data_IF_812248680364
#
_entry.id   IF_812248680364
#
_cell.length_a   1.000
_cell.length_b   1.000
_cell.length_c   1.000
_cell.angle_alpha   90.00
_cell.angle_beta   90.00
_cell.angle_gamma   90.00
#
_symmetry.space_group_name_H-M   'P 1'
#
loop_
_entity.id
_entity.type
_entity.pdbx_description
1 polymer ?
#
# COMPACT_ATOMS: atom_id res chain seq x y z
N UNK A 1 -3.41 -29.07 11.27
CA UNK A 1 -3.98 -28.26 11.75
C UNK A 1 -3.54 -27.16 11.46
N UNK A 2 -4.02 -26.28 10.70
CA UNK A 2 -3.34 -24.42 10.17
C UNK A 2 -3.77 -23.46 11.33
N UNK A 3 -2.73 -23.62 12.20
CA UNK A 3 -3.17 -22.48 13.52
C UNK A 3 -2.81 -21.13 13.09
N UNK A 4 -3.43 -20.60 11.56
CA UNK A 4 -2.83 -19.50 10.71
C UNK A 4 -4.09 -18.60 10.73
N UNK A 5 -5.16 -18.97 11.49
CA UNK A 5 -6.74 -18.09 10.79
C UNK A 5 -6.53 -17.64 12.65
N UNK A 6 -6.57 -15.85 12.20
CA UNK A 6 -6.91 -15.45 13.41
C UNK A 6 -8.36 -14.60 13.53
N UNK A 7 -9.13 -15.89 14.15
CA UNK A 7 -10.52 -15.52 14.21
C UNK A 7 -10.80 -15.03 15.71
N UNK A 8 -11.24 -14.16 15.87
CA UNK A 8 -11.68 -13.31 17.19
C UNK A 8 -10.87 -12.92 18.20
N UNK A 9 -9.77 -12.85 18.17
CA UNK A 9 -9.24 -12.72 19.03
C UNK A 9 -8.27 -11.14 19.34
N UNK A 10 -8.53 -9.89 18.09
CA UNK A 10 -7.95 -8.77 18.05
C UNK A 10 -8.71 -7.31 18.71
N UNK A 11 -10.11 -7.91 19.19
CA UNK A 11 -10.46 -7.57 19.77
C UNK A 11 -9.52 -6.65 21.27
N UNK A 12 -8.64 -7.60 21.50
CA UNK A 12 -7.31 -7.62 22.81
C UNK A 12 -6.50 -6.38 22.74
N UNK A 13 -6.52 -5.78 21.68
CA UNK A 13 -5.76 -5.29 21.35
C UNK A 13 -5.81 -3.23 22.25
N UNK A 14 -7.28 -3.42 22.50
CA UNK A 14 -7.45 -2.40 23.15
C UNK A 14 -7.20 -2.67 24.70
N UNK A 15 -6.16 -3.41 24.93
CA UNK A 15 -5.03 -3.45 26.08
C UNK A 15 -3.95 -3.15 26.06
N UNK A 16 -3.52 -3.15 24.69
CA UNK A 16 -1.98 -2.68 24.25
C UNK A 16 -2.05 -1.12 24.27
N UNK A 17 -2.03 -0.66 25.09
CA UNK A 17 -1.64 1.03 24.80
C UNK A 17 -0.38 1.26 24.27
N UNK A 18 0.80 0.35 24.56
CA UNK A 18 2.01 0.83 24.86
C UNK A 18 2.59 0.24 23.36
N UNK A 19 1.78 -0.55 22.54
CA UNK A 19 2.42 -1.59 21.40
C UNK A 19 2.59 -0.42 20.13
N UNK A 20 4.00 -0.54 20.13
CA UNK A 20 5.17 0.23 19.13
C UNK A 20 4.60 -0.78 17.43
N UNK A 21 4.44 -2.03 17.16
CA UNK A 21 5.32 -2.89 16.22
C UNK A 21 3.80 -4.06 16.34
N UNK A 22 2.96 -4.30 15.33
CA UNK A 22 1.86 -5.08 15.26
C UNK A 22 2.22 -5.72 13.52
N UNK A 23 2.38 -6.87 13.65
CA UNK A 23 2.64 -7.56 12.09
C UNK A 23 2.04 -8.63 12.74
N UNK A 24 1.00 -9.01 11.28
CA UNK A 24 0.19 -10.03 11.27
C UNK A 24 0.03 -10.85 9.78
N UNK A 25 1.70 -10.71 9.35
CA UNK A 25 2.52 -11.53 8.25
C UNK A 25 2.14 -12.94 8.13
N UNK A 26 1.44 -12.92 7.02
CA UNK A 26 0.97 -14.75 7.27
C UNK A 26 0.30 -15.51 7.52
N UNK A 27 -0.88 -14.71 8.33
CA UNK A 27 -2.06 -15.21 9.06
C UNK A 27 -3.47 -15.05 8.25
N UNK A 28 -4.15 -15.43 8.49
CA UNK A 28 -5.65 -15.37 7.86
C UNK A 28 -6.60 -14.12 8.78
N UNK A 29 -7.12 -13.57 8.11
CA UNK A 29 -7.75 -12.07 9.33
C UNK A 29 -9.06 -12.53 8.60
N UNK A 30 -10.10 -12.36 9.53
CA UNK A 30 -11.35 -12.57 9.32
C UNK A 30 -12.18 -11.31 8.83
N UNK A 31 -11.56 -10.59 9.85
CA UNK A 31 -11.89 -9.23 10.21
C UNK A 31 -10.95 -7.94 11.15
N UNK A 32 -11.31 -6.93 10.45
CA UNK A 32 -10.25 -5.77 11.24
C UNK A 32 -11.08 -4.72 12.84
N UNK A 33 -10.76 -5.32 13.81
CA UNK A 33 -12.00 -4.32 14.96
C UNK A 33 -11.46 -2.99 14.90
N UNK A 34 -12.42 -2.06 15.19
CA UNK A 34 -12.19 -1.14 15.50
C UNK A 34 -11.28 -0.71 16.29
N UNK A 35 -11.20 -1.17 17.47
CA UNK A 35 -9.94 -1.22 18.31
C UNK A 35 -8.64 -1.19 17.83
N UNK A 36 -8.43 -1.26 16.85
CA UNK A 36 -6.79 -1.38 16.23
C UNK A 36 -6.44 0.08 16.04
N UNK A 37 -7.55 0.93 15.38
CA UNK A 37 -7.57 2.09 15.19
C UNK A 37 -7.14 3.11 17.01
N UNK A 38 -7.23 2.48 18.15
CA UNK A 38 -7.02 3.07 19.33
C UNK A 38 -5.16 2.45 19.60
N UNK A 39 -4.93 2.23 19.07
CA UNK A 39 -2.84 1.34 19.13
C UNK A 39 -2.52 2.97 18.74
N UNK A 40 -2.75 4.25 19.56
CA UNK A 40 -2.15 5.48 19.92
C UNK A 40 -0.43 5.58 19.40
N UNK A 41 0.10 4.20 19.68
CA UNK A 41 1.66 4.57 20.06
C UNK A 41 2.36 3.56 18.73
N UNK A 42 1.59 2.79 17.89
CA UNK A 42 1.73 2.48 16.78
C UNK A 42 2.55 2.83 15.80
N UNK A 43 3.68 2.40 15.67
CA UNK A 43 4.80 2.80 14.64
C UNK A 43 4.70 1.95 13.24
N UNK A 44 4.73 0.57 13.43
CA UNK A 44 5.10 -0.02 12.38
C UNK A 44 3.64 -1.16 12.47
N UNK A 45 3.07 -1.32 11.44
CA UNK A 45 1.57 -1.84 10.99
C UNK A 45 1.95 -2.85 9.69
N UNK A 46 1.93 -4.21 10.10
CA UNK A 46 2.27 -4.98 8.84
C UNK A 46 1.11 -5.87 9.13
N UNK A 47 0.15 -5.77 7.59
CA UNK A 47 -1.29 -6.17 7.39
C UNK A 47 -0.80 -7.53 6.01
N UNK A 48 -0.03 -7.80 6.08
CA UNK A 48 0.72 -8.58 4.85
C UNK A 48 0.21 -10.31 5.11
N UNK A 49 -1.39 -10.42 5.32
CA UNK A 49 -1.86 -11.50 5.38
C UNK A 49 -2.08 -12.67 4.50
N UNK A 50 -2.25 -13.41 4.26
CA UNK A 50 -2.42 -14.88 3.64
C UNK A 50 -3.79 -14.24 2.61
N UNK A 51 -4.57 -13.89 3.87
CA UNK A 51 -5.99 -13.32 3.45
C UNK A 51 -6.55 -12.58 4.33
N UNK A 52 -6.48 -10.87 4.00
CA UNK A 52 -7.33 -9.91 4.51
C UNK A 52 -8.38 -9.52 3.91
N UNK A 53 -9.66 -9.39 4.72
CA UNK A 53 -10.88 -8.60 4.83
C UNK A 53 -10.41 -7.36 3.93
N UNK A 54 -11.65 -6.38 3.76
CA UNK A 54 -11.28 -5.29 3.08
C UNK A 54 -11.01 -4.16 4.30
N UNK A 55 -9.82 -3.37 4.36
CA UNK A 55 -9.39 -2.44 5.74
C UNK A 55 -10.65 -1.67 5.78
N UNK A 56 -11.57 -1.31 7.06
CA UNK A 56 -12.27 -0.55 7.54
C UNK A 56 -11.93 0.96 7.18
N UNK A 57 -13.12 1.74 6.68
CA UNK A 57 -13.08 2.96 6.14
C UNK A 57 -12.62 3.79 7.66
N UNK A 58 -11.84 4.58 7.72
CA UNK A 58 -11.63 5.35 8.71
C UNK A 58 -10.23 4.76 9.76
N UNK A 59 -10.10 3.39 9.59
CA UNK A 59 -9.26 2.89 10.70
C UNK A 59 -7.76 3.31 10.37
N UNK A 60 -7.08 3.23 9.31
CA UNK A 60 -5.74 3.70 9.51
C UNK A 60 -5.66 5.36 9.38
N UNK A 61 -6.52 6.60 8.95
CA UNK A 61 -6.25 7.68 9.37
C UNK A 61 -5.99 8.05 11.17
N UNK A 62 -6.67 6.88 12.15
CA UNK A 62 -7.01 6.70 13.45
C UNK A 62 -5.42 6.76 14.14
N UNK A 63 -3.91 5.73 13.26
CA UNK A 63 -3.09 5.64 13.39
C UNK A 63 -2.13 6.81 13.18
N UNK A 64 -1.88 8.07 13.94
CA UNK A 64 -1.67 9.34 13.54
C UNK A 64 0.44 8.88 13.86
N UNK A 65 0.71 8.28 14.60
CA UNK A 65 1.81 7.58 14.57
C UNK A 65 2.59 7.18 13.96
N UNK A 66 1.71 6.18 12.80
CA UNK A 66 2.75 5.48 11.89
C UNK A 66 3.32 5.72 10.95
N UNK A 67 4.51 5.08 11.23
CA UNK A 67 5.73 5.13 10.44
C UNK A 67 6.14 4.31 9.03
N UNK A 68 5.81 3.32 9.29
CA UNK A 68 5.81 1.83 8.41
C UNK A 68 4.67 1.30 8.16
N UNK A 69 4.21 0.87 7.16
CA UNK A 69 3.00 0.29 7.18
C UNK A 69 3.37 -0.69 5.99
N UNK A 70 2.76 -2.02 6.10
CA UNK A 70 2.93 -3.08 4.63
C UNK A 70 1.35 -3.77 4.58
N UNK A 71 1.04 -3.49 3.18
CA UNK A 71 -0.28 -4.07 2.94
C UNK A 71 -0.62 -5.14 1.92
N UNK A 72 0.13 -6.59 2.11
CA UNK A 72 0.02 -7.25 0.73
C UNK A 72 -0.65 -8.09 0.72
N UNK A 73 -2.41 -8.25 0.91
CA UNK A 73 -3.20 -8.89 0.39
C UNK A 73 -4.42 -8.74 0.52
N UNK A 74 -4.53 -7.54 0.61
CA UNK A 74 -5.78 -6.76 0.79
C UNK A 74 -6.63 -6.19 -0.15
N UNK A 75 -7.57 -5.58 -0.35
CA UNK A 75 -8.52 -4.94 -1.35
C UNK A 75 -7.93 -3.29 -0.90
N UNK A 76 -7.01 -2.82 -1.69
CA UNK A 76 -6.49 -1.49 -1.69
C UNK A 76 -7.51 -0.49 -2.29
N UNK A 77 -8.70 0.33 -1.84
CA UNK A 77 -9.44 0.88 -2.02
C UNK A 77 -9.31 2.26 -2.02
N UNK A 78 -9.78 3.04 -3.29
CA UNK A 78 -9.70 4.58 -3.50
C UNK A 78 -9.52 4.91 -1.96
N UNK A 79 -10.58 5.27 -0.75
CA UNK A 79 -10.41 5.64 0.29
C UNK A 79 -9.56 4.85 1.39
N UNK A 80 -8.71 3.88 1.48
CA UNK A 80 -7.78 3.59 1.91
C UNK A 80 -6.52 4.22 1.46
N UNK A 81 -6.19 4.98 0.40
CA UNK A 81 -5.33 5.78 -0.15
C UNK A 81 -5.75 6.88 0.59
N UNK A 82 -6.68 7.18 0.67
CA UNK A 82 -6.65 8.43 1.37
C UNK A 82 -6.15 8.90 2.55
N UNK A 83 -6.41 7.82 3.47
CA UNK A 83 -6.30 7.67 4.72
C UNK A 83 -4.87 7.24 4.88
N UNK A 84 -4.14 6.56 4.04
CA UNK A 84 -2.53 6.86 4.06
C UNK A 84 -2.07 7.37 3.68
N UNK A 85 -2.66 8.72 2.70
CA UNK A 85 -2.11 10.08 2.56
C UNK A 85 -2.22 11.24 3.40
N UNK A 86 -2.90 10.78 4.35
CA UNK A 86 -3.14 11.54 5.50
C UNK A 86 -2.35 11.65 6.69
N UNK A 87 -1.32 10.20 6.70
CA UNK A 87 -0.88 9.46 7.69
C UNK A 87 0.69 11.12 7.62
N UNK A 88 0.54 11.28 9.02
CA UNK A 88 1.45 12.85 8.90
C UNK A 88 3.04 12.27 8.96
N UNK A 89 3.20 10.85 9.71
CA UNK A 89 4.69 10.62 10.14
C UNK A 89 5.24 9.13 9.07
N UNK A 90 4.33 8.75 7.94
CA UNK A 90 4.44 7.64 7.17
C UNK A 90 5.38 8.22 6.48
N UNK A 91 6.69 6.68 6.70
CA UNK A 91 7.84 7.48 5.77
C UNK A 91 7.82 5.89 5.12
N UNK A 92 7.43 4.75 5.18
CA UNK A 92 7.70 3.12 4.87
C UNK A 92 6.14 2.80 4.23
N UNK A 93 6.18 2.71 3.21
CA UNK A 93 4.95 2.27 2.35
C UNK A 93 5.16 0.95 1.40
N UNK A 94 4.52 -0.09 1.77
CA UNK A 94 4.47 -1.17 0.90
C UNK A 94 2.76 -1.98 0.38
N UNK A 95 2.67 -1.79 -1.07
CA UNK A 95 1.12 -1.68 -1.21
C UNK A 95 0.89 -3.06 -2.42
N UNK A 96 -0.05 -3.67 -2.21
CA UNK A 96 0.04 -4.33 -3.53
C UNK A 96 -1.50 -4.54 -3.82
N UNK A 97 -1.60 -3.82 -5.31
CA UNK A 97 -2.36 -2.87 -5.82
C UNK A 97 -2.99 -4.40 -6.79
N UNK A 98 -4.05 -5.13 -6.83
CA UNK A 98 -4.57 -6.05 -7.49
C UNK A 98 -5.24 -5.18 -8.63
N UNK A 99 -6.20 -4.03 -8.41
CA UNK A 99 -6.98 -3.20 -9.02
C UNK A 99 -6.40 -1.85 -9.30
N UNK A 100 -5.33 -1.62 -10.00
CA UNK A 100 -4.71 -0.40 -10.77
C UNK A 100 -5.27 0.48 -11.12
N UNK A 101 -7.01 0.79 -11.33
CA UNK A 101 -7.75 1.65 -11.13
C UNK A 101 -8.18 2.58 -10.49
N UNK A 102 -7.81 1.91 -8.95
CA UNK A 102 -7.32 2.52 -8.20
C UNK A 102 -6.49 3.91 -7.83
N UNK A 103 -5.24 3.69 -8.44
CA UNK A 103 -4.20 3.92 -8.90
C UNK A 103 -4.71 5.77 -9.64
N UNK A 104 -6.49 5.48 -10.36
CA UNK A 104 -6.69 6.41 -11.36
C UNK A 104 -7.74 7.55 -10.87
N UNK A 105 -8.48 7.24 -9.83
CA UNK A 105 -9.74 7.90 -9.26
C UNK A 105 -8.97 9.59 -8.31
N UNK A 106 -7.97 9.33 -8.12
CA UNK A 106 -7.20 10.43 -6.54
C UNK A 106 -6.23 11.40 -6.44
N UNK A 107 -6.71 11.95 -7.45
CA UNK A 107 -5.78 13.28 -7.74
C UNK A 107 -5.47 14.14 -7.38
N UNK A 108 -5.99 14.09 -6.02
CA UNK A 108 -6.31 14.99 -5.19
C UNK A 108 -5.28 14.49 -3.47
N UNK A 109 -5.22 13.33 -4.14
CA UNK A 109 -5.17 12.58 -2.81
C UNK A 109 -3.58 12.02 -2.03
N UNK A 110 -2.94 11.17 -3.46
CA UNK A 110 -1.52 11.26 -3.49
C UNK A 110 -0.63 12.38 -3.97
N UNK A 111 -0.65 13.24 -3.06
CA UNK A 111 0.10 15.20 -3.78
C UNK A 111 1.87 14.19 -3.76
N UNK A 112 2.06 15.10 -4.52
CA UNK A 112 3.51 14.65 -4.56
C UNK A 112 4.44 15.42 -3.04
N UNK A 113 3.95 15.83 -2.57
CA UNK A 113 4.61 16.28 -1.08
C UNK A 113 4.62 15.04 -0.31
N UNK A 114 3.25 14.14 -0.44
CA UNK A 114 3.05 12.83 -0.01
C UNK A 114 4.20 11.85 -0.30
N UNK A 115 4.72 11.86 -1.86
CA UNK A 115 5.54 10.49 -2.10
C UNK A 115 6.93 11.17 -2.08
N UNK A 116 7.07 12.75 -1.73
CA UNK A 116 8.35 12.94 -1.38
C UNK A 116 8.58 12.89 0.29
N UNK A 117 7.75 12.77 1.10
CA UNK A 117 8.08 12.69 2.76
C UNK A 117 8.39 10.89 2.58
N UNK A 118 8.08 10.34 1.61
CA UNK A 118 8.22 8.67 1.57
C UNK A 118 10.14 8.60 1.97
N UNK A 119 10.55 7.87 2.93
CA UNK A 119 11.93 7.20 2.43
C UNK A 119 11.91 5.74 1.59
N UNK A 120 10.90 5.19 1.65
CA UNK A 120 10.94 4.15 0.75
C UNK A 120 10.02 3.79 0.83
N UNK A 121 9.13 3.31 -1.03
CA UNK A 121 8.12 2.42 -1.15
C UNK A 121 8.30 1.39 -1.79
N UNK A 122 7.01 0.38 -2.19
CA UNK A 122 7.27 -0.80 -2.55
C UNK A 122 5.30 -0.36 -3.43
N UNK A 123 5.11 -0.79 -4.78
CA UNK A 123 4.36 -0.80 -5.13
C UNK A 123 4.33 -1.73 -6.07
N UNK A 124 3.26 -2.85 -5.79
CA UNK A 124 3.46 -3.94 -6.55
C UNK A 124 1.64 -4.53 -7.60
N UNK A 125 1.66 -5.41 -8.09
CA UNK A 125 0.56 -5.22 -8.59
C UNK A 125 0.57 -6.64 -8.65
N UNK A 126 1.64 -7.37 -8.98
CA UNK A 126 1.63 -8.86 -8.74
C UNK A 126 2.18 -9.97 -7.57
N UNK A 127 1.87 -10.63 -6.19
CA UNK A 127 2.18 -11.49 -5.40
C UNK A 127 3.79 -11.50 -5.74
N UNK A 128 4.34 -11.85 -6.65
CA UNK A 128 5.14 -12.43 -7.23
C UNK A 128 6.67 -12.20 -6.77
N UNK A 129 6.35 -10.33 -6.91
CA UNK A 129 7.36 -9.62 -7.02
C UNK A 129 7.93 -8.84 -5.71
N UNK A 130 6.98 -9.22 -5.14
CA UNK A 130 6.97 -9.41 -2.90
C UNK A 130 8.44 -9.74 -3.09
N UNK A 131 9.12 -11.04 -3.34
CA UNK A 131 10.45 -11.77 -3.33
C UNK A 131 11.43 -10.74 -3.69
N UNK A 132 11.13 -10.42 -4.60
CA UNK A 132 12.54 -9.24 -5.81
C UNK A 132 12.77 -8.48 -4.35
N UNK A 133 11.95 -7.76 -3.47
CA UNK A 133 12.29 -6.69 -2.65
C UNK A 133 13.06 -7.01 -1.35
N UNK A 134 14.03 -6.31 -1.00
CA UNK A 134 14.97 -6.07 0.22
C UNK A 134 15.88 -5.01 0.66
N UNK A 135 14.87 -3.55 -0.05
CA UNK A 135 15.84 -2.47 -0.77
C UNK A 135 14.70 -1.51 -0.11
N UNK A 136 15.54 0.02 0.49
CA UNK A 136 15.08 0.95 1.38
C UNK A 136 14.73 1.83 0.07
N UNK A 137 14.62 1.47 -1.42
CA UNK A 137 14.28 2.00 -1.96
C UNK A 137 13.18 2.60 -2.94
N UNK A 138 12.55 3.61 -3.62
CA UNK A 138 11.18 3.93 -3.92
C UNK A 138 10.93 2.56 -5.55
N UNK A 139 10.70 1.48 -5.35
CA UNK A 139 10.42 0.49 -6.40
C UNK A 139 8.75 0.84 -6.71
N UNK A 140 8.36 0.68 -7.95
CA UNK A 140 7.38 0.67 -8.67
C UNK A 140 7.37 -0.43 -9.57
N UNK A 141 6.47 -1.64 -9.37
CA UNK A 141 6.00 -2.96 -10.29
C UNK A 141 5.08 -3.14 -10.82
N UNK A 142 4.74 -2.76 -12.32
CA UNK A 142 3.61 -2.58 -12.75
C UNK A 142 3.38 -3.40 -13.94
N UNK A 143 2.54 -5.13 -13.45
CA UNK A 143 2.65 -5.58 -14.48
C UNK A 143 0.76 -5.66 -15.42
N UNK A 144 1.07 -5.96 -16.86
CA UNK A 144 -0.35 -5.83 -17.48
C UNK A 144 -0.68 -4.26 -17.29
N UNK A 145 -0.52 -3.86 -17.08
CA UNK A 145 -1.11 -2.19 -17.02
C UNK A 145 -0.90 -1.42 -18.26
N UNK A 146 -1.99 -1.06 -19.22
CA UNK A 146 -2.41 -0.29 -20.21
C UNK A 146 -2.72 1.39 -20.05
N UNK A 147 -3.00 1.39 -18.75
CA UNK A 147 -3.30 3.27 -18.40
C UNK A 147 -3.46 3.44 -16.75
N UNK A 148 -2.58 4.27 -16.10
CA UNK A 148 -2.75 4.83 -14.59
C UNK A 148 -3.02 6.44 -14.80
N UNK A 149 -3.17 6.78 -13.88
CA UNK A 149 -3.97 8.02 -13.77
C UNK A 149 -2.57 9.04 -13.63
N UNK A 150 -2.84 10.56 -14.23
CA UNK A 150 -1.93 11.08 -14.82
C UNK A 150 -1.10 11.49 -13.37
N UNK A 151 -1.80 11.93 -12.00
CA UNK A 151 -0.73 11.85 -10.60
C UNK A 151 0.27 10.98 -10.46
N UNK A 152 0.05 9.46 -10.39
CA UNK A 152 0.72 8.45 -10.84
C UNK A 152 2.05 9.01 -11.81
N UNK A 153 2.12 9.19 -12.68
CA UNK A 153 2.94 9.33 -13.50
C UNK A 153 4.03 11.04 -13.17
N UNK A 154 3.06 12.03 -12.49
CA UNK A 154 3.65 13.33 -11.65
C UNK A 154 4.28 12.82 -10.32
N UNK A 155 3.64 12.03 -9.33
CA UNK A 155 4.29 12.11 -8.38
C UNK A 155 4.55 10.59 -7.99
N UNK A 156 4.21 9.52 -8.38
CA UNK A 156 5.19 8.30 -7.97
C UNK A 156 6.10 8.35 -9.64
N UNK A 157 5.85 8.48 -10.68
CA UNK A 157 7.02 7.88 -11.50
C UNK A 157 8.40 8.98 -11.12
N UNK A 158 8.04 10.12 -10.96
CA UNK A 158 9.32 11.11 -10.58
C UNK A 158 9.88 10.67 -9.41
N UNK A 159 8.79 10.22 -8.31
CA UNK A 159 10.41 9.23 -7.10
C UNK A 159 10.51 8.61 -7.63
N UNK A 160 10.68 7.75 -7.91
CA UNK A 160 10.81 6.18 -8.73
C UNK A 160 12.25 5.71 -9.17
N UNK A 161 12.79 5.29 -7.73
CA UNK A 161 14.23 4.84 -8.21
C UNK A 161 14.41 3.66 -8.51
N UNK A 162 13.18 2.73 -8.93
CA UNK A 162 13.01 1.13 -9.79
C UNK A 162 12.31 1.15 -10.46
N UNK A 163 11.77 1.28 -11.51
CA UNK A 163 10.74 0.95 -12.67
C UNK A 163 10.72 -0.86 -12.60
N UNK A 164 9.80 -1.54 -12.94
CA UNK A 164 9.31 -2.34 -13.52
C UNK A 164 8.03 -2.89 -14.04
N UNK A 165 8.42 -2.91 -15.22
CA UNK A 165 7.46 -3.46 -16.13
C UNK A 165 7.41 -4.47 -16.82
N UNK A 166 6.19 -5.42 -16.32
CA UNK A 166 6.30 -6.37 -17.25
C UNK A 166 4.59 -6.12 -18.25
N UNK A 167 4.74 -6.50 -19.56
CA UNK A 167 3.68 -6.63 -20.15
C UNK A 167 2.79 -8.01 -20.60
N UNK A 168 2.25 -8.51 -19.54
CA UNK A 168 1.67 -9.73 -19.59
C UNK A 168 0.47 -9.59 -21.58
N UNK A 169 1.16 -9.15 -22.47
CA UNK A 169 0.37 -9.51 -23.68
C UNK A 169 1.19 -10.27 -24.32
N UNK A 170 0.89 -11.34 -25.25
CA UNK A 170 0.89 -12.04 -25.97
C UNK A 170 -0.25 -11.32 -26.56
N UNK A 171 -0.63 -10.79 -27.93
CA UNK A 171 -0.94 -9.97 -29.11
C UNK A 171 -1.37 -8.71 -28.81
N UNK A 172 -0.20 -7.96 -29.83
CA UNK A 172 -0.39 -6.51 -30.14
C UNK A 172 -1.10 -5.37 -29.69
N UNK A 173 -0.65 -4.60 -29.63
CA UNK A 173 -0.89 -3.11 -29.64
C UNK A 173 -1.84 -2.38 -28.73
N UNK A 174 -1.18 -2.53 -27.34
CA UNK A 174 -1.48 -1.05 -26.31
C UNK A 174 -0.01 -0.56 -26.02
N UNK A 175 0.42 0.50 -26.33
CA UNK A 175 1.77 1.21 -25.84
C UNK A 175 0.81 1.72 -24.59
N UNK A 176 1.57 1.74 -23.49
CA UNK A 176 1.07 2.28 -22.36
C UNK A 176 1.83 3.99 -23.11
N UNK A 177 0.43 4.87 -22.94
CA UNK A 177 0.43 6.11 -23.32
C UNK A 177 0.70 6.84 -22.15
N UNK A 178 2.43 7.45 -22.16
CA UNK A 178 2.50 8.29 -21.02
C UNK A 178 2.02 9.59 -21.67
N UNK A 179 1.03 10.52 -21.49
CA UNK A 179 0.56 11.90 -22.19
C UNK A 179 1.62 12.83 -21.15
N UNK A 180 2.41 12.67 -20.71
CA UNK A 180 2.76 13.85 -20.16
C UNK A 180 4.20 13.53 -20.01
N UNK A 181 5.19 12.72 -20.60
CA UNK A 181 6.60 12.92 -20.59
C UNK A 181 7.46 14.27 -21.52
N UNK A 182 6.81 15.44 -21.30
CA UNK A 182 7.45 16.16 -21.89
C UNK A 182 8.12 17.36 -21.00
N UNK A 183 8.56 16.54 -19.89
CA UNK A 183 8.99 17.30 -18.70
C UNK A 183 9.92 16.70 -17.61
N UNK A 184 10.89 15.68 -18.19
CA UNK A 184 11.96 15.27 -17.01
C UNK A 184 13.40 15.34 -17.96
N UNK A 185 13.59 16.10 -17.71
CA UNK A 185 15.53 16.80 -17.46
C UNK A 185 16.05 16.58 -15.98
#
# INVERSE_FOLDING_TARGET
LNNSRVSGGLWLLNRLENLRVLSLTGFSIDSFPEQLGNLKKLRLLDLSSKQSPEIPVGLISKLRYLEELYIGSSKVTAYLMIEIGSLPRLRCLQLFIKDVSVLSLNDQIFRIDFVRKLKSYIIYTELQWITLVKSHRKNLYLKGVTSIGDWVVDALLGETENLILDSCFEEESTMLHFTALSCIS
#
